data_IF_172488202392
#
_entry.id   IF_172488202392
#
_cell.length_a   1.000
_cell.length_b   1.000
_cell.length_c   1.000
_cell.angle_alpha   90.00
_cell.angle_beta   90.00
_cell.angle_gamma   90.00
#
_symmetry.space_group_name_H-M   'P 1'
#
loop_
_entity.id
_entity.type
_entity.pdbx_description
1 polymer ?
#
# COMPACT_ATOMS: atom_id res chain seq x y z
N UNK A 1 -14.05 11.86 -6.49
CA UNK A 1 -13.30 10.87 -7.45
C UNK A 1 -12.24 11.27 -8.47
N UNK A 2 -11.14 11.12 -9.16
CA UNK A 2 -10.63 11.54 -10.46
C UNK A 2 -10.49 10.23 -11.35
N UNK A 3 -10.09 10.11 -12.41
CA UNK A 3 -10.13 9.42 -13.68
C UNK A 3 -8.80 7.79 -12.82
N UNK A 4 -8.17 8.29 -12.17
CA UNK A 4 -7.78 7.37 -11.74
C UNK A 4 -8.17 6.75 -11.15
N UNK A 5 -8.95 6.77 -9.83
CA UNK A 5 -9.86 5.76 -9.17
C UNK A 5 -11.13 5.04 -9.70
N UNK A 6 -11.52 5.55 -10.88
CA UNK A 6 -12.42 5.59 -11.78
C UNK A 6 -11.70 3.95 -12.64
N UNK A 7 -10.54 4.60 -12.99
CA UNK A 7 -9.78 3.20 -14.03
C UNK A 7 -9.22 2.06 -13.04
N UNK A 8 -9.07 2.10 -12.04
CA UNK A 8 -8.58 0.94 -10.79
C UNK A 8 -9.43 0.40 -10.73
N UNK A 9 -11.29 0.94 -10.31
CA UNK A 9 -12.49 0.54 -10.35
C UNK A 9 -13.13 -0.28 -11.38
N UNK A 10 -12.90 0.01 -12.96
CA UNK A 10 -13.00 -0.43 -13.72
C UNK A 10 -12.37 -1.63 -14.07
N UNK A 11 -11.01 -1.90 -13.64
CA UNK A 11 -9.96 -2.87 -13.78
C UNK A 11 -10.54 -3.75 -13.00
N UNK A 12 -10.77 -3.57 -11.18
CA UNK A 12 -11.55 -4.83 -10.35
C UNK A 12 -12.96 -5.21 -10.76
N UNK A 13 -13.76 -4.66 -11.58
CA UNK A 13 -14.84 -5.13 -12.03
C UNK A 13 -14.75 -5.75 -13.20
N UNK A 14 -13.77 -5.97 -14.00
CA UNK A 14 -13.71 -6.70 -15.16
C UNK A 14 -12.93 -7.70 -14.72
N UNK A 15 -12.02 -7.66 -13.65
CA UNK A 15 -11.05 -9.14 -13.16
C UNK A 15 -11.89 -10.67 -12.46
N UNK A 16 -12.83 -9.43 -11.94
CA UNK A 16 -14.26 -9.92 -11.29
C UNK A 16 -15.28 -10.84 -12.32
N UNK A 17 -15.05 -10.96 -13.65
CA UNK A 17 -15.59 -11.40 -14.48
C UNK A 17 -14.95 -13.35 -14.41
N UNK A 18 -13.55 -13.33 -14.21
CA UNK A 18 -13.21 -14.29 -14.10
C UNK A 18 -13.20 -15.25 -12.71
N UNK A 19 -13.53 -16.45 -12.53
CA UNK A 19 -13.58 -17.03 -11.84
C UNK A 19 -12.26 -17.72 -11.26
N UNK A 20 -11.85 -17.24 -9.99
CA UNK A 20 -10.50 -17.85 -9.13
C UNK A 20 -9.22 -16.74 -9.38
N UNK A 21 -9.79 -15.24 -10.00
CA UNK A 21 -9.23 -14.00 -9.93
C UNK A 21 -8.58 -13.76 -8.72
N UNK A 22 -7.48 -12.90 -8.26
CA UNK A 22 -6.56 -12.48 -7.01
C UNK A 22 -6.46 -11.23 -7.55
N UNK A 23 -7.24 -10.12 -6.87
CA UNK A 23 -6.93 -8.80 -7.01
C UNK A 23 -6.22 -8.26 -5.44
N UNK A 24 -4.75 -7.26 -5.85
CA UNK A 24 -4.13 -7.09 -4.51
C UNK A 24 -4.53 -5.61 -4.71
N UNK A 25 -4.98 -5.03 -3.56
CA UNK A 25 -5.00 -3.30 -3.55
C UNK A 25 -3.75 -2.94 -2.97
N UNK A 26 -3.01 -2.52 -3.77
CA UNK A 26 -1.45 -2.40 -2.56
C UNK A 26 -1.17 -0.95 -2.40
N UNK A 27 -0.44 -0.52 -1.68
CA UNK A 27 -0.50 0.67 -1.02
C UNK A 27 1.38 0.23 -1.03
N UNK A 28 1.92 0.93 -1.70
CA UNK A 28 3.51 1.02 -2.34
C UNK A 28 4.05 2.12 -2.34
N UNK A 29 5.54 2.16 -2.20
CA UNK A 29 6.52 3.18 -2.48
C UNK A 29 8.13 2.62 -2.82
N UNK A 30 8.76 3.16 -3.84
CA UNK A 30 10.05 2.80 -4.38
C UNK A 30 11.10 3.02 -3.03
N UNK A 31 11.92 2.19 -3.41
CA UNK A 31 13.35 1.95 -2.22
C UNK A 31 14.23 2.07 -3.09
N UNK A 32 15.27 3.48 -2.81
CA UNK A 32 15.15 4.53 -1.84
C UNK A 32 14.22 5.84 -2.33
N UNK A 33 13.30 5.91 -1.33
CA UNK A 33 12.37 6.86 -1.12
C UNK A 33 12.66 8.14 -2.04
N UNK A 34 11.94 8.18 -3.38
CA UNK A 34 12.37 9.27 -4.37
C UNK A 34 11.45 10.33 -4.52
N UNK A 35 10.77 10.91 -4.02
CA UNK A 35 9.57 11.41 -3.36
C UNK A 35 10.52 12.78 -3.28
N UNK A 36 10.34 14.21 -3.44
CA UNK A 36 10.95 15.09 -3.22
C UNK A 36 10.20 15.76 -1.92
N UNK A 37 9.22 15.55 -1.98
CA UNK A 37 7.88 16.17 -0.82
C UNK A 37 7.28 15.38 -0.52
N UNK A 38 7.10 15.18 0.70
CA UNK A 38 5.78 14.39 1.32
C UNK A 38 4.47 15.22 2.49
N UNK A 39 2.99 14.27 2.16
CA UNK A 39 2.21 15.26 2.35
C UNK A 39 2.34 15.07 3.82
N UNK A 40 2.23 16.32 4.92
CA UNK A 40 1.69 16.08 6.25
C UNK A 40 0.49 16.73 6.66
N UNK A 41 -0.19 15.16 7.64
CA UNK A 41 -1.45 15.51 8.35
C UNK A 41 -2.09 14.18 7.48
N UNK A 42 -1.53 13.75 5.85
CA UNK A 42 -2.29 12.43 5.59
C UNK A 42 -1.98 11.60 5.94
N UNK A 43 -2.49 10.15 6.32
CA UNK A 43 -2.29 8.98 6.12
C UNK A 43 -2.16 7.80 5.48
N UNK A 44 -1.06 6.79 5.73
CA UNK A 44 -1.20 5.78 4.28
C UNK A 44 -0.50 4.59 5.02
N UNK A 45 -0.43 3.29 3.98
CA UNK A 45 0.01 2.01 4.77
C UNK A 45 1.34 1.93 3.69
N UNK A 46 1.97 2.86 3.36
CA UNK A 46 3.07 2.21 2.68
C UNK A 46 4.17 1.05 3.00
N UNK A 47 4.19 0.02 1.92
CA UNK A 47 5.59 -0.77 1.62
C UNK A 47 6.52 -0.15 0.52
N UNK A 48 7.60 -0.62 1.19
CA UNK A 48 8.58 -0.50 -0.21
C UNK A 48 8.21 -1.90 -1.37
N UNK A 49 8.33 -1.26 -2.56
CA UNK A 49 7.82 -2.75 -3.63
C UNK A 49 8.75 -3.99 -3.50
N UNK A 50 10.16 -3.57 -3.22
CA UNK A 50 11.13 -4.78 -2.95
C UNK A 50 10.31 -5.39 -1.47
N UNK A 51 9.91 -5.09 -0.62
CA UNK A 51 9.14 -5.82 0.34
C UNK A 51 7.75 -6.42 -0.03
N UNK A 52 6.90 -5.74 -0.82
CA UNK A 52 5.93 -6.32 -1.39
C UNK A 52 6.06 -7.75 -2.68
N UNK A 53 7.26 -7.51 -3.03
CA UNK A 53 7.89 -8.75 -3.78
C UNK A 53 7.69 -9.85 -3.24
N UNK A 54 8.36 -9.44 -1.67
CA UNK A 54 9.15 -10.78 -1.39
C UNK A 54 7.79 -11.83 -0.80
N UNK A 55 6.17 -11.33 -0.48
CA UNK A 55 5.50 -11.84 -0.36
C UNK A 55 4.26 -12.49 -1.45
N UNK A 56 4.34 -11.88 -2.80
CA UNK A 56 3.65 -12.33 -4.51
C UNK A 56 3.61 -13.71 -3.89
N UNK A 57 4.75 -14.56 -3.95
CA UNK A 57 4.59 -15.91 -4.51
C UNK A 57 3.60 -16.52 -3.33
N UNK A 58 3.83 -16.34 -2.21
CA UNK A 58 2.91 -16.59 -1.15
C UNK A 58 1.30 -16.44 -1.21
N UNK A 59 0.83 -15.62 -2.44
CA UNK A 59 -0.81 -15.20 -3.18
C UNK A 59 -1.11 -15.66 -3.85
N UNK A 60 -0.04 -16.48 -4.63
CA UNK A 60 -0.36 -16.73 -6.17
C UNK A 60 -1.47 -17.59 -6.09
N UNK A 61 -1.83 -18.38 -5.23
CA UNK A 61 -2.66 -19.55 -5.35
C UNK A 61 -4.13 -18.61 -4.29
N UNK A 62 -3.78 -17.28 -4.13
CA UNK A 62 -5.35 -17.07 -2.89
C UNK A 62 -6.05 -16.39 -4.05
N UNK A 63 -7.67 -16.48 -3.54
CA UNK A 63 -9.01 -15.50 -4.60
C UNK A 63 -9.08 -14.36 -3.89
N UNK A 64 -9.91 -13.96 -4.96
CA UNK A 64 -10.66 -12.74 -3.91
C UNK A 64 -9.85 -11.43 -4.18
N UNK A 65 -10.26 -10.45 -3.31
CA UNK A 65 -9.75 -8.86 -2.99
C UNK A 65 -8.73 -9.47 -1.32
N UNK A 66 -7.42 -8.99 -1.48
CA UNK A 66 -6.24 -8.66 -0.74
C UNK A 66 -5.46 -6.88 -0.55
N UNK A 67 -6.00 -6.46 0.38
CA UNK A 67 -5.31 -5.45 0.39
C UNK A 67 -3.66 -5.79 0.95
N UNK A 68 -2.46 -5.09 0.64
CA UNK A 68 -1.38 -5.42 0.83
C UNK A 68 -0.85 -3.70 1.05
N UNK A 69 -0.52 -3.65 2.63
CA UNK A 69 -0.23 -2.78 2.70
C UNK A 69 0.60 -2.33 4.09
N UNK A 70 1.46 -1.97 5.01
CA UNK A 70 1.88 -1.84 6.32
C UNK A 70 1.21 -1.24 7.43
N UNK A 71 1.64 -0.63 7.68
CA UNK A 71 1.34 0.21 9.39
C UNK A 71 0.73 1.32 8.95
N UNK A 72 -0.39 1.78 9.29
CA UNK A 72 -1.13 3.11 9.07
C UNK A 72 -0.45 4.44 9.65
N UNK A 73 0.62 4.83 8.84
CA UNK A 73 1.51 6.23 9.33
C UNK A 73 1.31 7.34 8.75
N UNK A 74 1.39 8.31 9.06
CA UNK A 74 1.73 9.87 8.05
C UNK A 74 2.73 9.83 6.75
N UNK A 75 2.43 10.25 6.26
CA UNK A 75 3.34 9.87 5.04
C UNK A 75 4.62 10.66 5.26
N UNK A 76 4.43 12.17 5.70
CA UNK A 76 5.84 12.96 6.23
C UNK A 76 6.33 12.13 7.14
N UNK A 77 6.37 11.75 7.88
CA UNK A 77 6.65 10.76 9.18
C UNK A 77 7.03 9.76 9.03
N UNK A 78 6.73 9.00 7.92
CA UNK A 78 7.26 7.53 6.91
C UNK A 78 8.26 8.02 6.08
N UNK A 79 8.00 9.15 5.53
CA UNK A 79 9.06 9.70 4.37
C UNK A 79 10.14 9.97 5.22
N UNK A 80 9.95 10.75 6.41
CA UNK A 80 11.65 11.39 7.13
C UNK A 80 12.16 10.04 7.94
N UNK A 81 11.67 8.79 8.47
CA UNK A 81 12.91 7.62 8.08
C UNK A 81 13.63 7.54 7.73
N UNK A 82 13.56 7.74 5.99
CA UNK A 82 14.71 7.32 5.17
C UNK A 82 15.24 8.53 4.53
N UNK A 83 14.35 9.92 4.67
CA UNK A 83 15.15 10.86 3.86
C UNK A 83 14.73 12.53 4.78
N UNK A 84 16.10 12.01 5.90
CA UNK A 84 16.04 13.32 6.73
C UNK A 84 15.75 14.66 6.47
N UNK A 85 16.02 15.25 5.24
CA UNK A 85 15.72 16.65 4.95
C UNK A 85 14.38 16.45 4.05
N UNK A 86 13.74 16.02 3.64
CA UNK A 86 11.80 15.61 3.09
C UNK A 86 11.54 17.41 3.46
N UNK A 87 11.06 18.04 2.30
CA UNK A 87 9.86 19.07 2.53
C UNK A 87 8.62 18.24 2.38
N UNK A 88 8.04 19.20 2.89
CA UNK A 88 6.69 18.78 3.13
C UNK A 88 5.70 19.74 2.57
N UNK A 89 4.18 19.15 2.26
CA UNK A 89 3.05 19.86 1.87
C UNK A 89 2.18 19.56 3.02
N UNK A 90 1.60 20.30 3.69
CA UNK A 90 0.38 20.43 4.10
C UNK A 90 -0.85 19.71 3.73
N UNK A 91 -1.65 18.68 4.04
CA UNK A 91 -3.20 18.55 3.47
C UNK A 91 -3.77 19.38 3.11
N UNK A 92 -3.89 20.11 4.01
CA UNK A 92 -5.04 21.05 3.84
C UNK A 92 -4.43 22.45 2.50
N UNK A 93 -3.55 21.65 2.27
CA UNK A 93 -3.15 23.15 0.61
C UNK A 93 -3.38 22.28 -0.55
N UNK A 94 -4.01 20.41 -0.28
CA UNK A 94 -3.90 19.72 -1.59
C UNK A 94 -5.56 19.67 -1.71
N UNK A 95 -6.35 20.01 -2.61
CA UNK A 95 -7.92 19.91 -2.69
C UNK A 95 -7.39 18.27 -3.03
N UNK A 96 -8.66 17.57 -3.05
CA UNK A 96 -9.34 16.44 -3.14
C UNK A 96 -8.43 15.21 -2.59
N UNK A 97 -7.36 15.54 -1.79
CA UNK A 97 -6.67 14.51 -1.16
C UNK A 97 -7.16 13.57 -0.36
N UNK A 98 -7.35 12.24 0.18
CA UNK A 98 -7.80 11.65 1.42
C UNK A 98 -6.93 12.14 2.60
N UNK A 99 -7.71 12.02 3.76
CA UNK A 99 -7.21 12.64 5.02
C UNK A 99 -6.39 10.91 5.30
N UNK A 100 -7.09 9.67 5.04
CA UNK A 100 -6.78 8.54 5.29
C UNK A 100 -6.71 7.20 4.15
N UNK A 101 -5.65 7.24 3.67
CA UNK A 101 -5.71 5.75 2.04
C UNK A 101 -5.15 4.29 2.99
N UNK A 102 -4.90 4.51 4.39
CA UNK A 102 -4.54 3.36 4.72
C UNK A 102 -5.31 2.28 4.25
N UNK A 103 -4.27 0.83 4.20
CA UNK A 103 -5.68 -0.46 4.09
C UNK A 103 -5.67 -1.48 5.45
N UNK A 104 -6.79 -1.69 5.80
CA UNK A 104 -6.63 -3.27 6.88
C UNK A 104 -6.07 -3.94 5.31
N UNK A 105 -4.68 -4.73 6.29
CA UNK A 105 -3.95 -6.00 5.44
C UNK A 105 -4.12 -7.05 6.42
N UNK A 106 -5.48 -7.19 7.56
CA UNK A 106 -5.17 -8.10 8.59
C UNK A 106 -5.76 -9.58 7.45
N UNK A 107 -6.78 -9.89 6.91
CA UNK A 107 -6.40 -10.98 5.71
C UNK A 107 -4.88 -11.00 5.34
N UNK A 108 -4.19 -10.01 4.76
CA UNK A 108 -2.92 -10.43 4.12
C UNK A 108 -1.99 -11.15 5.46
N UNK A 109 -2.30 -10.52 6.59
CA UNK A 109 -1.31 -10.96 7.90
C UNK A 109 -1.55 -12.88 8.22
N UNK A 110 -2.91 -13.13 7.90
CA UNK A 110 -3.51 -14.31 8.54
C UNK A 110 -3.22 -14.93 7.15
N UNK A 111 -2.87 -14.58 6.24
CA UNK A 111 -2.72 -15.48 4.81
C UNK A 111 -0.90 -16.00 5.04
N UNK A 112 0.12 -15.00 5.05
CA UNK A 112 0.93 -14.77 5.61
C UNK A 112 1.93 -15.69 6.75
N UNK A 113 0.71 -15.32 8.19
CA UNK A 113 0.98 -16.18 9.07
C UNK A 113 1.05 -17.86 9.00
N UNK A 114 -0.24 -18.49 8.18
CA UNK A 114 -0.67 -19.55 7.99
C UNK A 114 0.23 -20.06 6.54
N UNK A 115 1.25 -19.56 6.00
CA UNK A 115 2.07 -19.94 5.32
C UNK A 115 3.67 -19.55 5.79
N UNK A 116 3.64 -19.38 6.92
CA UNK A 116 5.02 -19.59 7.68
C UNK A 116 5.72 -18.32 7.31
N UNK A 117 5.67 -17.25 6.41
CA UNK A 117 5.92 -16.52 6.19
C UNK A 117 7.02 -15.84 7.12
N UNK A 118 8.26 -15.29 6.95
CA UNK A 118 8.87 -14.89 7.95
C UNK A 118 9.20 -13.08 7.71
N UNK A 119 8.15 -12.79 8.74
CA UNK A 119 7.98 -11.47 8.90
C UNK A 119 8.80 -10.72 9.24
N UNK A 120 9.92 -11.21 10.00
CA UNK A 120 11.50 -10.54 10.57
C UNK A 120 12.03 -9.82 9.12
N UNK A 121 11.43 -10.13 8.02
CA UNK A 121 12.17 -9.88 6.35
C UNK A 121 11.42 -8.29 6.37
N UNK A 122 10.20 -7.88 6.65
CA UNK A 122 9.53 -6.87 6.65
C UNK A 122 9.69 -5.90 7.76
N UNK A 123 10.26 -4.85 7.46
CA UNK A 123 10.38 -3.58 8.96
C UNK A 123 8.54 -2.92 8.61
N UNK A 124 8.40 -2.78 7.85
CA UNK A 124 7.22 -2.33 7.66
C UNK A 124 5.69 -2.46 7.64
N UNK A 125 5.51 -3.88 8.20
CA UNK A 125 4.58 -4.81 8.35
C UNK A 125 4.00 -4.38 9.80
#
# INVERSE_FOLDING_TARGET
FNNYAWSKLGAECAVKLCKNSLILRMCMTEFPFVHKKAIKGAKTSFLFNNDVAKFIPYLLNETGVINVGGKRRDIYDFAKRFKKNIAYIKLNELKNYAKDSSLDNSKLIKILKKKNFNFKQIKLL
#
